data_IF_303731742839
#
_entry.id   IF_303731742839
#
_cell.length_a   1.000
_cell.length_b   1.000
_cell.length_c   1.000
_cell.angle_alpha   90.00
_cell.angle_beta   90.00
_cell.angle_gamma   90.00
#
_symmetry.space_group_name_H-M   'P 1'
#
loop_
_entity.id
_entity.type
_entity.pdbx_description
1 polymer ?
#
# COMPACT_ATOMS: atom_id res chain seq x y z
N UNK A 1 5.59 -16.99 25.72
CA UNK A 1 5.06 -18.01 24.76
C UNK A 1 4.28 -16.90 23.64
N UNK A 2 4.28 -17.04 22.66
CA UNK A 2 5.78 -16.83 21.50
C UNK A 2 4.44 -15.99 20.70
N UNK A 3 5.14 -14.39 21.10
CA UNK A 3 4.11 -13.70 19.52
C UNK A 3 5.03 -14.38 18.42
N UNK A 4 5.52 -14.94 17.93
CA UNK A 4 6.54 -15.35 16.42
C UNK A 4 5.93 -16.96 16.51
N UNK A 5 5.84 -17.72 17.60
CA UNK A 5 5.04 -18.81 17.13
C UNK A 5 3.41 -18.88 16.41
N UNK A 6 2.39 -17.72 17.48
CA UNK A 6 1.53 -17.10 16.56
C UNK A 6 1.62 -16.54 15.45
N UNK A 7 2.61 -15.46 14.93
CA UNK A 7 2.24 -14.87 13.66
C UNK A 7 3.16 -16.55 12.91
N UNK A 8 3.73 -17.32 12.88
CA UNK A 8 4.38 -18.49 12.65
C UNK A 8 2.87 -19.20 12.20
N UNK A 9 1.72 -19.66 13.06
CA UNK A 9 1.05 -20.13 12.95
C UNK A 9 -0.20 -19.87 11.92
N UNK A 10 -0.19 -18.10 11.93
CA UNK A 10 -0.92 -17.31 11.34
C UNK A 10 -0.69 -17.18 9.39
N UNK A 11 0.68 -17.09 9.47
CA UNK A 11 1.59 -17.40 8.29
C UNK A 11 0.86 -18.69 7.36
N UNK A 12 1.05 -20.12 7.98
CA UNK A 12 0.96 -21.14 7.93
C UNK A 12 -0.65 -21.64 7.33
N UNK A 13 -1.51 -20.27 8.02
CA UNK A 13 -3.01 -20.75 7.39
C UNK A 13 -3.07 -19.97 5.97
N UNK A 14 -2.00 -19.26 5.54
CA UNK A 14 -2.60 -18.64 4.20
C UNK A 14 -1.66 -19.47 3.70
N UNK A 15 -0.72 -19.68 3.59
CA UNK A 15 0.45 -20.36 3.10
C UNK A 15 1.35 -21.69 3.88
N UNK A 16 -0.06 -22.38 3.71
CA UNK A 16 0.39 -24.20 4.46
C UNK A 16 1.77 -24.57 3.88
N UNK A 17 2.57 -24.71 2.97
CA UNK A 17 3.79 -25.00 2.78
C UNK A 17 4.80 -23.98 2.74
N UNK A 18 4.78 -23.13 3.11
CA UNK A 18 6.09 -21.76 3.46
C UNK A 18 6.99 -21.95 3.63
N UNK A 19 7.91 -22.10 2.61
CA UNK A 19 9.63 -22.20 2.79
C UNK A 19 9.90 -21.62 4.47
N UNK A 20 10.86 -22.50 5.41
CA UNK A 20 11.64 -21.83 6.41
C UNK A 20 12.14 -20.44 6.22
N UNK A 21 12.79 -20.16 5.17
CA UNK A 21 13.74 -18.67 4.78
C UNK A 21 12.72 -17.80 3.78
N UNK A 22 11.36 -17.65 3.27
CA UNK A 22 10.50 -16.99 3.73
C UNK A 22 9.38 -16.98 5.15
N UNK A 23 9.76 -17.58 5.94
CA UNK A 23 8.99 -16.90 7.33
C UNK A 23 9.52 -16.39 8.17
N UNK A 24 11.61 -15.99 7.73
CA UNK A 24 12.65 -15.47 8.19
C UNK A 24 12.72 -14.25 7.77
N UNK A 25 12.38 -14.43 6.17
CA UNK A 25 11.86 -12.77 5.50
C UNK A 25 10.53 -12.51 5.96
N UNK A 26 9.83 -12.80 6.23
CA UNK A 26 7.97 -12.31 6.82
C UNK A 26 8.39 -11.84 8.66
N UNK A 27 9.76 -12.11 9.05
CA UNK A 27 9.17 -11.68 10.14
C UNK A 27 10.48 -10.69 10.37
N UNK A 28 11.47 -10.90 9.87
CA UNK A 28 12.12 -9.62 9.21
C UNK A 28 11.46 -8.34 8.84
N UNK A 29 10.86 -8.36 7.98
CA UNK A 29 10.25 -7.28 7.58
C UNK A 29 9.48 -6.72 8.42
N UNK A 30 8.45 -7.61 9.16
CA UNK A 30 7.17 -7.29 10.03
C UNK A 30 7.93 -6.04 11.11
N UNK A 31 8.91 -6.84 11.63
CA UNK A 31 9.90 -6.43 13.18
C UNK A 31 10.43 -4.79 12.10
N UNK A 32 10.69 -4.81 11.23
CA UNK A 32 10.97 -4.05 10.65
C UNK A 32 10.45 -2.52 10.33
N UNK A 33 9.35 -2.96 9.85
CA UNK A 33 7.76 -2.32 9.62
C UNK A 33 7.35 -1.81 10.96
N UNK A 34 7.03 -2.84 11.88
CA UNK A 34 6.66 -2.37 13.17
C UNK A 34 7.98 -0.64 14.03
N UNK A 35 8.97 -1.34 13.73
CA UNK A 35 10.05 -0.20 14.20
C UNK A 35 9.99 1.00 13.63
N UNK A 36 9.60 0.66 12.10
CA UNK A 36 9.51 2.37 11.32
C UNK A 36 8.35 3.04 11.90
N UNK A 37 7.04 2.63 12.09
CA UNK A 37 6.01 2.75 11.77
C UNK A 37 5.48 2.55 13.72
N UNK A 38 6.36 2.63 14.46
CA UNK A 38 6.17 2.70 16.12
C UNK A 38 5.64 4.03 16.86
N UNK A 39 5.80 5.14 16.06
CA UNK A 39 4.83 6.22 16.34
C UNK A 39 4.14 7.13 15.79
N UNK A 40 3.29 5.97 14.38
CA UNK A 40 2.05 5.83 14.03
C UNK A 40 1.37 5.31 14.72
N UNK A 41 -0.10 6.34 14.55
CA UNK A 41 -1.19 5.54 15.64
C UNK A 41 -2.31 5.63 14.29
N UNK A 42 -3.39 5.08 14.94
CA UNK A 42 -4.98 4.65 13.88
C UNK A 42 -4.41 4.26 12.25
N UNK A 43 -3.24 3.40 12.40
CA UNK A 43 -3.10 2.92 11.04
C UNK A 43 -3.86 1.78 10.41
N UNK A 44 -4.31 1.94 9.10
CA UNK A 44 -5.22 1.02 8.50
C UNK A 44 -3.94 0.79 7.22
N UNK A 45 -4.01 -0.87 7.11
CA UNK A 45 -3.46 -1.60 5.52
C UNK A 45 -4.12 -1.66 4.74
N UNK A 46 -3.74 -1.56 3.27
CA UNK A 46 -3.74 -1.51 2.33
C UNK A 46 -3.64 -2.31 1.29
N UNK A 47 -3.48 -3.72 0.51
CA UNK A 47 -3.47 -4.07 -0.84
C UNK A 47 -3.56 -3.92 -2.09
N UNK A 48 -2.64 -3.93 -2.79
CA UNK A 48 -2.82 -3.14 -4.57
C UNK A 48 -4.54 -4.06 -4.83
N UNK A 49 -4.08 -5.23 -5.35
CA UNK A 49 -5.26 -6.39 -5.84
C UNK A 49 -6.72 -6.03 -5.21
N UNK A 50 -7.07 -5.78 -4.42
CA UNK A 50 -8.26 -5.61 -3.74
C UNK A 50 -8.79 -6.98 -3.72
N UNK A 51 -8.13 -8.20 -3.79
CA UNK A 51 -8.67 -9.08 -3.42
C UNK A 51 -8.82 -9.85 -2.07
N UNK A 52 -9.91 -9.10 -1.71
CA UNK A 52 -10.35 -9.29 0.03
C UNK A 52 -10.52 -10.64 0.10
N UNK A 53 -9.81 -11.47 -0.38
CA UNK A 53 -10.04 -13.08 0.20
C UNK A 53 -8.87 -13.56 0.92
N UNK A 54 -7.91 -13.40 0.40
CA UNK A 54 -6.29 -13.82 1.85
C UNK A 54 -6.62 -13.54 3.15
N UNK A 55 -6.37 -12.11 2.68
CA UNK A 55 -6.50 -11.31 4.39
C UNK A 55 -7.88 -11.65 5.16
N UNK A 56 -8.74 -12.09 4.69
CA UNK A 56 -10.14 -12.18 5.18
C UNK A 56 -9.98 -13.07 6.20
N UNK A 57 -10.36 -12.69 7.74
CA UNK A 57 -10.50 -13.47 8.89
C UNK A 57 -8.92 -13.44 9.57
N UNK A 58 -7.74 -12.74 9.00
CA UNK A 58 -6.07 -12.64 9.22
C UNK A 58 -6.23 -11.25 9.88
N UNK A 59 -6.41 -10.36 9.08
CA UNK A 59 -6.07 -8.64 9.46
C UNK A 59 -7.82 -8.28 9.56
N UNK A 60 -8.47 -7.51 10.97
CA UNK A 60 -8.96 -7.19 11.72
C UNK A 60 -9.93 -5.83 10.71
N UNK A 61 -11.36 -6.28 10.11
CA UNK A 61 -11.54 -5.23 9.20
C UNK A 61 -11.61 -3.90 9.35
N UNK A 62 -11.49 -3.54 10.37
CA UNK A 62 -11.44 -2.02 11.18
C UNK A 62 -10.14 -1.48 10.86
N UNK A 63 -8.73 -2.36 10.31
CA UNK A 63 -7.51 -2.37 10.01
C UNK A 63 -7.04 -2.23 8.58
N UNK A 64 -8.31 -2.45 7.89
CA UNK A 64 -8.27 -2.84 6.22
C UNK A 64 -8.84 -1.48 5.50
N UNK A 65 -7.51 -0.79 4.59
CA UNK A 65 -7.99 0.41 3.86
C UNK A 65 -8.06 -0.55 2.38
N UNK A 66 -9.06 0.33 1.87
CA UNK A 66 -9.50 0.32 0.01
C UNK A 66 -8.98 1.65 -0.65
N UNK A 67 -8.60 2.51 0.42
CA UNK A 67 -8.62 3.67 -0.29
C UNK A 67 -7.94 3.53 -1.79
N UNK A 68 -6.33 2.41 -1.98
CA UNK A 68 -6.04 3.01 -3.56
C UNK A 68 -6.84 2.32 -4.66
N UNK A 69 -7.90 1.54 -4.01
CA UNK A 69 -8.84 0.75 -4.97
C UNK A 69 -9.93 2.23 -4.60
N UNK A 70 -10.03 2.79 -4.18
CA UNK A 70 -11.24 3.90 -4.35
C UNK A 70 -10.70 4.84 -5.05
N UNK A 71 -9.76 5.21 -5.37
CA UNK A 71 -8.65 6.19 -5.77
C UNK A 71 -8.80 5.55 -7.76
N UNK A 72 -8.36 4.09 -7.48
CA UNK A 72 -8.24 4.46 -8.98
C UNK A 72 -9.94 3.95 -9.66
N UNK A 73 -10.80 3.88 -8.85
CA UNK A 73 -12.12 4.10 -9.14
C UNK A 73 -12.89 5.47 -9.85
N UNK A 74 -12.06 6.30 -9.18
CA UNK A 74 -12.11 8.05 -9.68
C UNK A 74 -12.09 8.07 -11.07
N UNK A 75 -11.06 7.12 -11.31
CA UNK A 75 -10.07 7.41 -13.44
C UNK A 75 -11.01 7.33 -13.88
N UNK A 76 -11.05 8.53 -14.88
CA UNK A 76 -12.22 7.91 -16.52
C UNK A 76 -11.56 7.03 -16.79
N UNK A 77 -12.07 6.71 -18.25
CA UNK A 77 -11.79 5.32 -18.96
C UNK A 77 -10.02 5.95 -19.65
N UNK A 78 -9.97 6.92 -20.21
CA UNK A 78 -9.02 7.58 -20.85
C UNK A 78 -7.50 7.49 -20.05
N UNK A 79 -7.75 7.76 -18.37
CA UNK A 79 -6.84 8.02 -17.14
C UNK A 79 -6.27 6.80 -17.34
N UNK A 80 -7.35 5.45 -17.31
CA UNK A 80 -7.05 3.99 -17.06
C UNK A 80 -6.08 3.49 -17.94
N UNK A 81 -6.26 4.11 -19.52
CA UNK A 81 -5.64 3.44 -20.76
C UNK A 81 -4.01 3.58 -20.94
N UNK A 82 -3.91 4.69 -19.84
CA UNK A 82 -2.11 5.04 -19.65
C UNK A 82 -1.69 4.01 -18.83
N UNK A 83 -2.15 3.40 -18.34
CA UNK A 83 -1.74 1.96 -17.24
C UNK A 83 -2.35 1.20 -18.08
N UNK A 84 -2.89 0.83 -19.39
CA UNK A 84 -3.29 -0.66 -19.83
C UNK A 84 -4.31 -1.16 -19.51
N UNK A 85 -4.96 -0.48 -18.63
CA UNK A 85 -6.30 -0.67 -18.12
C UNK A 85 -6.11 -1.46 -16.34
N UNK A 86 -4.84 -1.72 -16.20
CA UNK A 86 -4.43 -2.16 -14.70
C UNK A 86 -4.18 -1.42 -13.96
N UNK A 87 -4.75 -1.55 -12.45
CA UNK A 87 -4.33 -0.93 -11.40
C UNK A 87 -3.08 -0.71 -11.05
N UNK A 88 -2.26 -2.34 -11.22
CA UNK A 88 -1.05 -2.43 -11.06
C UNK A 88 -0.03 -2.07 -11.89
N UNK A 89 -0.27 -1.70 -13.02
CA UNK A 89 0.82 -0.80 -13.91
C UNK A 89 0.50 0.94 -13.25
N UNK A 90 -0.33 0.80 -12.47
CA UNK A 90 0.12 2.49 -11.98
C UNK A 90 0.41 2.06 -10.69
N UNK A 91 0.39 1.41 -9.74
CA UNK A 91 1.06 1.64 -8.29
C UNK A 91 1.91 0.38 -8.25
N UNK A 92 2.96 0.18 -8.09
CA UNK A 92 3.60 -1.28 -8.03
C UNK A 92 3.71 -1.09 -6.42
N UNK A 93 3.46 -0.76 -5.53
CA UNK A 93 3.74 -1.25 -4.19
C UNK A 93 2.96 -2.12 -3.75
N UNK A 94 3.63 -3.31 -2.78
CA UNK A 94 2.81 -4.55 -2.37
C UNK A 94 1.78 -3.88 -1.44
N UNK A 95 1.96 -3.39 -0.27
CA UNK A 95 1.16 -3.15 0.80
C UNK A 95 1.20 -1.05 0.72
N UNK A 96 0.06 -0.69 1.16
CA UNK A 96 -0.38 0.83 1.49
C UNK A 96 -0.57 0.40 2.85
N UNK A 97 -0.10 1.97 4.00
CA UNK A 97 -0.63 1.96 5.10
C UNK A 97 -0.75 3.81 4.70
N UNK A 98 -1.88 4.21 5.73
CA UNK A 98 -2.81 5.00 5.81
C UNK A 98 -3.27 5.42 7.09
N UNK A 99 -2.92 6.28 8.02
CA UNK A 99 -3.64 6.86 8.57
C UNK A 99 -4.97 7.22 8.71
N UNK A 100 -6.38 5.80 9.52
CA UNK A 100 -7.29 5.62 9.08
C UNK A 100 -8.31 7.09 9.40
N UNK A 101 -8.01 7.86 10.08
CA UNK A 101 -8.63 9.27 10.41
C UNK A 101 -9.08 10.01 9.28
N UNK A 102 -7.53 10.26 8.40
CA UNK A 102 -7.23 10.91 7.06
C UNK A 102 -8.12 10.27 6.07
N UNK A 103 -8.39 9.00 5.53
CA UNK A 103 -8.81 8.50 4.42
C UNK A 103 -10.22 9.02 3.73
N UNK A 104 -10.94 9.67 4.44
CA UNK A 104 -12.32 10.18 3.87
C UNK A 104 -11.60 11.76 3.44
N UNK A 105 -10.84 12.56 4.20
CA UNK A 105 -9.90 13.97 3.15
C UNK A 105 -9.48 13.17 2.33
N UNK A 106 -8.74 12.02 2.46
CA UNK A 106 -7.65 11.80 0.58
C UNK A 106 -8.93 11.59 -0.54
N UNK A 107 -9.68 11.23 0.20
CA UNK A 107 -10.60 10.46 -1.78
C UNK A 107 -11.55 11.78 -1.60
N UNK A 108 -11.90 12.79 -0.58
CA UNK A 108 -12.57 14.03 -1.01
C UNK A 108 -11.59 14.80 -1.76
N UNK A 109 -10.22 15.30 -1.40
CA UNK A 109 -9.01 16.02 -2.26
C UNK A 109 -9.38 15.27 -3.46
N UNK A 110 -8.87 13.87 -3.78
CA UNK A 110 -8.80 13.16 -5.44
C UNK A 110 -10.17 13.53 -6.10
N UNK A 111 -11.67 13.53 -5.01
CA UNK A 111 -12.17 13.84 -6.52
C UNK A 111 -12.45 15.17 -6.76
N UNK A 112 -12.26 16.08 -5.48
CA UNK A 112 -12.21 17.93 -6.02
C UNK A 112 -10.99 17.62 -7.11
N UNK A 113 -9.94 17.14 -7.32
CA UNK A 113 -8.98 17.08 -7.88
C UNK A 113 -9.20 16.51 -9.40
N UNK A 114 -10.66 15.42 -9.35
CA UNK A 114 -10.75 14.40 -10.62
C UNK A 114 -11.85 16.05 -11.51
N UNK A 115 -12.31 16.45 -10.54
CA UNK A 115 -13.51 17.68 -11.11
C UNK A 115 -12.87 18.56 -11.77
N UNK A 116 -11.68 19.26 -10.98
CA UNK A 116 -10.82 20.10 -12.11
C UNK A 116 -10.12 19.94 -13.12
N UNK A 117 -9.95 18.72 -13.14
CA UNK A 117 -9.38 18.33 -14.01
C UNK A 117 -10.30 17.42 -15.39
N UNK A 118 -11.39 17.59 -15.65
CA UNK A 118 -12.45 17.35 -16.31
C UNK A 118 -11.96 18.24 -17.89
N UNK A 119 -12.70 16.92 -18.67
CA UNK A 119 -12.37 17.39 -19.78
C UNK A 119 -12.62 18.81 -19.99
N UNK A 120 -11.46 19.64 -21.53
CA UNK A 120 -11.06 19.08 -22.20
C UNK A 120 -9.22 18.42 -21.79
N UNK A 121 -8.85 18.48 -20.27
CA UNK A 121 -7.59 18.48 -20.02
C UNK A 121 -6.93 16.99 -20.09
N UNK A 122 -5.83 16.85 -21.04
CA UNK A 122 -5.26 15.55 -21.10
C UNK A 122 -5.31 14.94 -19.56
N UNK A 123 -5.50 13.54 -20.10
CA UNK A 123 -5.32 12.57 -18.62
C UNK A 123 -4.50 12.27 -17.94
N UNK A 124 -3.03 12.85 -18.91
CA UNK A 124 -1.67 12.64 -17.79
C UNK A 124 -1.62 13.83 -16.59
N UNK A 125 -2.27 14.93 -17.32
CA UNK A 125 -1.84 15.82 -16.24
C UNK A 125 -3.17 15.82 -14.78
N UNK A 126 -3.98 14.69 -15.23
CA UNK A 126 -4.46 15.04 -13.40
C UNK A 126 -3.93 13.59 -12.98
N UNK A 127 -3.12 13.01 -13.73
CA UNK A 127 -2.06 11.38 -13.62
C UNK A 127 -1.04 12.33 -12.71
N UNK A 128 -0.24 13.03 -13.29
CA UNK A 128 0.48 13.57 -12.97
C UNK A 128 0.72 14.25 -11.70
N UNK A 129 -0.77 15.43 -11.17
CA UNK A 129 -0.92 16.04 -10.36
C UNK A 129 -1.18 15.12 -9.19
N UNK A 130 -2.11 14.11 -9.34
CA UNK A 130 -2.60 13.14 -8.32
C UNK A 130 -1.46 12.57 -7.78
N UNK A 131 -0.37 11.87 -8.46
CA UNK A 131 1.03 11.23 -8.55
C UNK A 131 1.97 11.84 -7.46
N UNK A 132 1.70 13.89 -8.05
CA UNK A 132 2.68 14.17 -7.07
C UNK A 132 1.91 14.44 -5.42
N UNK A 133 0.61 14.68 -5.43
CA UNK A 133 -0.10 14.39 -4.17
C UNK A 133 0.16 13.23 -3.25
N UNK A 134 0.16 12.44 -4.13
CA UNK A 134 0.16 11.27 -3.09
C UNK A 134 1.71 11.00 -2.96
N UNK A 135 2.49 11.11 -3.24
CA UNK A 135 3.84 11.78 -3.11
C UNK A 135 4.00 12.98 -1.90
N UNK A 136 3.45 13.83 -2.11
CA UNK A 136 3.51 14.52 -0.58
C UNK A 136 2.77 13.34 0.92
N UNK A 137 1.69 12.88 0.85
CA UNK A 137 1.40 12.03 1.71
C UNK A 137 2.03 11.14 2.22
N UNK A 138 2.96 10.29 1.14
CA UNK A 138 4.15 9.68 1.60
C UNK A 138 4.90 10.30 2.09
N UNK A 139 5.64 11.69 2.17
CA UNK A 139 6.90 12.38 2.74
C UNK A 139 6.19 12.73 4.20
N UNK A 140 4.54 12.76 4.13
CA UNK A 140 4.02 13.37 5.64
C UNK A 140 3.63 12.02 6.52
N UNK A 141 3.55 10.92 5.74
CA UNK A 141 3.60 9.69 6.71
C UNK A 141 1.78 9.28 6.71
N UNK A 142 1.17 9.87 6.00
CA UNK A 142 -0.08 10.01 5.85
C UNK A 142 -1.17 8.60 5.13
N UNK A 143 0.02 8.63 4.12
CA UNK A 143 -0.28 7.44 2.61
C UNK A 143 0.87 7.53 2.52
N UNK A 144 1.29 5.95 2.47
CA UNK A 144 2.39 5.52 2.11
C UNK A 144 2.68 4.40 1.31
N UNK A 145 3.48 4.11 0.78
CA UNK A 145 3.68 2.83 0.14
C UNK A 145 4.48 2.10 0.39
N UNK A 146 4.42 0.46 0.61
CA UNK A 146 5.88 -0.58 1.08
C UNK A 146 5.85 -1.42 -0.23
N UNK A 147 7.15 -1.55 -0.69
CA UNK A 147 7.21 -2.62 -1.39
C UNK A 147 8.35 -3.66 -0.79
N UNK A 148 7.55 -4.49 -0.77
CA UNK A 148 8.46 -6.14 0.08
C UNK A 148 9.60 -6.80 -0.98
N UNK A 149 10.60 -6.67 -0.48
CA UNK A 149 12.19 -7.93 -1.29
C UNK A 149 12.10 -8.81 -0.65
N UNK A 150 12.09 -9.84 -1.23
CA UNK A 150 12.72 -11.40 -0.83
C UNK A 150 13.83 -11.00 -0.18
N UNK A 151 14.48 -10.95 0.91
CA UNK A 151 15.65 -11.31 1.60
C UNK A 151 16.62 -12.44 1.43
N UNK A 152 17.71 -12.08 0.68
CA UNK A 152 18.79 -12.91 0.66
C UNK A 152 19.08 -13.32 2.51
N UNK A 153 19.64 -14.86 2.41
CA UNK A 153 19.59 -15.40 3.45
C UNK A 153 20.99 -14.30 4.46
N UNK A 154 20.75 -14.00 5.65
CA UNK A 154 21.41 -13.18 6.76
C UNK A 154 21.90 -11.81 5.98
N UNK A 155 21.24 -11.51 5.45
CA UNK A 155 21.64 -9.50 4.94
C UNK A 155 20.08 -9.17 6.30
N UNK A 156 21.10 -8.11 6.47
CA UNK A 156 19.93 -6.67 7.48
C UNK A 156 19.04 -6.51 6.88
N UNK A 157 17.71 -6.31 7.41
CA UNK A 157 16.76 -5.73 6.72
C UNK A 157 17.18 -4.31 6.66
N UNK A 158 16.96 -3.54 5.40
CA UNK A 158 17.33 -1.99 5.30
C UNK A 158 15.97 -1.44 5.04
N UNK A 159 15.11 -0.77 5.38
CA UNK A 159 14.44 -0.31 4.94
C UNK A 159 14.95 1.44 4.13
N UNK A 160 14.78 1.02 3.05
CA UNK A 160 14.91 2.33 2.40
C UNK A 160 14.12 3.05 1.88
N UNK A 161 14.06 4.26 2.44
CA UNK A 161 13.35 5.46 1.56
C UNK A 161 12.89 5.42 0.17
N UNK A 162 12.26 4.99 -0.44
CA UNK A 162 12.08 5.04 -1.65
C UNK A 162 11.88 6.98 -1.91
N UNK A 163 12.87 7.40 -3.00
CA UNK A 163 12.50 8.76 -3.00
C UNK A 163 11.73 8.24 -4.09
N UNK A 164 10.38 9.17 -3.86
CA UNK A 164 9.44 9.09 -5.26
C UNK A 164 9.85 10.25 -6.60
N UNK A 165 10.60 10.95 -5.89
CA UNK A 165 11.56 11.71 -7.71
C UNK A 165 12.27 11.13 -8.27
N UNK A 166 12.42 9.62 -8.26
CA UNK A 166 13.22 8.57 -8.73
C UNK A 166 12.79 7.86 -10.26
N UNK A 167 10.97 8.11 -10.57
CA UNK A 167 9.92 7.37 -11.19
C UNK A 167 9.38 8.22 -12.26
#
# INVERSE_FOLDING_TARGET
>A
PDADQDLKNTLLKVYPNMPDDWYHTFLNQAAALKKSLRKAKDLKYGWYDGKEGWASGIIPDDKVSYIMSEIWDTFTNEQKKIFGGQKDSWNTADVFVVNSNQERFILKEVKELQEEFEEPVPPEIFVGTLNVYLSKLAKDNILFPISLKKQTRNAPVKVTPTNVDDI
#
